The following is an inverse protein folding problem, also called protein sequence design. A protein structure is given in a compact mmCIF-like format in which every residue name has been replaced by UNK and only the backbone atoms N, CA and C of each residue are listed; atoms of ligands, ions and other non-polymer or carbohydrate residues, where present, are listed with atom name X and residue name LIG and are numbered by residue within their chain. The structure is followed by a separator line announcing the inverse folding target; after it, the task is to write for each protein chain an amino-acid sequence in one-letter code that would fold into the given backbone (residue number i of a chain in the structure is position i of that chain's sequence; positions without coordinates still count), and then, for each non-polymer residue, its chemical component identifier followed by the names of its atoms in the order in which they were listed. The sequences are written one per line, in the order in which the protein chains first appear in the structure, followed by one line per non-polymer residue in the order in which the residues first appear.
data_IF_940837804182
#
_entry.id   IF_940837804182
#
_cell.length_a   1.000
_cell.length_b   1.000
_cell.length_c   1.000
_cell.angle_alpha   90.00
_cell.angle_beta   90.00
_cell.angle_gamma   90.00
#
_symmetry.space_group_name_H-M   'P 1'
#
loop_
_entity.id
_entity.type
_entity.pdbx_description
1 polymer ?
#
# COMPACT_ATOMS: atom_id res chain seq x y z
N UNK A 1 15.15 -0.72 13.90
CA UNK A 1 14.48 -0.94 15.24
C UNK A 1 13.81 -1.79 15.05
N UNK A 2 12.76 -2.27 16.08
CA UNK A 2 11.84 -3.31 16.09
C UNK A 2 10.50 -2.92 16.13
N UNK A 3 9.45 -3.37 14.79
CA UNK A 3 8.24 -3.33 14.74
C UNK A 3 7.45 -4.50 15.48
N UNK A 4 6.85 -3.76 16.14
CA UNK A 4 5.51 -4.86 16.88
C UNK A 4 4.67 -4.68 15.93
N UNK A 5 3.88 -5.98 15.65
CA UNK A 5 2.53 -6.59 14.39
C UNK A 5 0.96 -5.17 14.85
N UNK A 6 1.38 -5.74 16.07
CA UNK A 6 0.00 -5.20 16.67
C UNK A 6 -0.21 -4.05 16.39
N UNK A 7 0.91 -3.05 17.51
CA UNK A 7 1.17 -1.31 17.33
C UNK A 7 1.43 -0.90 16.09
N UNK A 8 1.63 -1.41 14.77
CA UNK A 8 1.79 -1.29 13.49
C UNK A 8 -0.10 -0.95 13.21
N UNK A 9 -0.88 -1.86 13.19
CA UNK A 9 -2.07 -1.98 12.95
C UNK A 9 -2.77 -0.94 13.90
N UNK A 10 -3.15 -1.13 15.09
CA UNK A 10 -3.21 0.32 15.69
C UNK A 10 -2.88 1.46 15.36
N UNK A 11 -1.61 1.82 14.86
CA UNK A 11 -1.12 3.07 14.36
C UNK A 11 -1.25 3.43 13.01
N UNK A 12 -1.33 2.23 12.39
CA UNK A 12 -1.29 2.64 11.08
C UNK A 12 -2.96 2.61 10.83
N UNK A 13 -4.15 2.17 11.34
CA UNK A 13 -5.51 2.65 11.59
C UNK A 13 -5.44 3.61 11.69
N UNK A 14 -5.03 4.33 13.16
CA UNK A 14 -5.39 5.71 12.94
C UNK A 14 -4.75 6.70 11.95
N UNK A 15 -3.74 6.28 11.57
CA UNK A 15 -2.63 7.28 10.87
C UNK A 15 -3.93 7.47 9.16
N UNK A 16 -4.76 6.43 8.61
CA UNK A 16 -5.59 6.00 7.96
C UNK A 16 -6.67 6.92 8.18
N UNK A 17 -7.12 7.13 9.48
CA UNK A 17 -8.43 7.40 10.00
C UNK A 17 -8.39 9.16 9.87
N UNK A 18 -7.38 9.41 10.33
CA UNK A 18 -6.64 10.79 10.35
C UNK A 18 -6.87 11.68 9.05
N UNK A 19 -6.67 10.63 7.95
CA UNK A 19 -6.65 11.13 6.44
C UNK A 19 -7.64 10.90 5.84
N UNK A 20 -8.75 10.43 5.76
CA UNK A 20 -9.65 8.95 6.00
C UNK A 20 -10.25 9.88 4.33
N UNK A 21 -10.98 11.08 4.62
CA UNK A 21 -11.77 11.31 3.31
C UNK A 21 -10.50 11.75 2.42
N UNK A 22 -9.82 12.20 2.51
CA UNK A 22 -8.38 12.85 1.35
C UNK A 22 -8.31 11.03 0.99
N UNK A 23 -8.09 9.53 1.57
CA UNK A 23 -7.70 8.65 0.85
C UNK A 23 -8.84 7.95 0.32
N UNK A 24 -10.19 8.30 0.46
CA UNK A 24 -11.49 7.73 -0.38
C UNK A 24 -11.41 8.65 -1.67
N UNK A 25 -11.27 9.93 -1.37
CA UNK A 25 -11.43 10.67 -2.67
C UNK A 25 -10.25 10.24 -4.08
N UNK A 26 -9.05 10.17 -3.02
CA UNK A 26 -8.12 9.42 -3.67
C UNK A 26 -7.81 8.04 -4.77
N UNK A 27 -8.90 6.96 -3.66
CA UNK A 27 -8.71 5.76 -4.26
C UNK A 27 -9.46 6.12 -5.72
N UNK A 28 -10.94 6.93 -5.46
CA UNK A 28 -12.21 6.68 -6.04
C UNK A 28 -11.28 7.84 -7.88
N UNK A 29 -10.54 8.48 -7.25
CA UNK A 29 -10.08 9.55 -8.70
C UNK A 29 -9.27 8.13 -9.48
N UNK A 30 -8.16 7.06 -8.81
CA UNK A 30 -7.13 6.44 -8.97
C UNK A 30 -8.32 5.44 -10.12
N UNK A 31 -9.38 5.10 -9.09
CA UNK A 31 -10.03 4.08 -10.18
C UNK A 31 -10.40 4.66 -11.59
N UNK A 32 -11.22 5.64 -11.52
CA UNK A 32 -11.53 6.27 -12.49
C UNK A 32 -10.71 6.88 -13.54
N UNK A 33 -9.69 7.37 -13.31
CA UNK A 33 -8.05 7.34 -14.07
C UNK A 33 -7.80 6.21 -14.80
N UNK A 34 -8.33 4.75 -14.78
CA UNK A 34 -7.89 3.95 -15.12
C UNK A 34 -8.26 3.41 -16.98
N UNK A 35 -9.00 4.32 -17.20
CA UNK A 35 -9.75 5.00 -19.02
C UNK A 35 -8.40 5.57 -19.42
N UNK A 36 -7.65 6.69 -18.89
CA UNK A 36 -6.85 7.34 -19.26
C UNK A 36 -5.30 7.00 -19.63
N UNK A 37 -4.87 6.23 -20.29
CA UNK A 37 -3.39 5.81 -20.33
C UNK A 37 -2.35 6.72 -19.26
N UNK A 38 -2.19 7.66 -19.81
CA UNK A 38 -0.64 8.29 -19.48
C UNK A 38 -1.25 8.96 -18.01
N UNK A 39 -2.52 9.31 -17.77
CA UNK A 39 -3.11 9.52 -16.51
C UNK A 39 -3.29 8.93 -15.35
N UNK A 40 -3.67 7.45 -15.78
CA UNK A 40 -3.12 6.28 -14.88
C UNK A 40 -1.83 6.35 -14.64
N UNK A 41 -1.05 6.19 -14.93
CA UNK A 41 0.30 6.02 -14.70
C UNK A 41 0.37 7.19 -13.79
N UNK A 42 0.26 8.35 -14.03
CA UNK A 42 0.36 8.90 -12.92
C UNK A 42 -0.07 9.20 -11.61
N UNK A 43 -1.48 8.47 -11.50
CA UNK A 43 -2.24 8.15 -10.41
C UNK A 43 -1.71 6.99 -9.91
N UNK A 44 -1.32 5.94 -10.79
CA UNK A 44 -1.21 4.90 -9.60
C UNK A 44 0.27 4.86 -9.44
N UNK A 45 1.39 5.74 -9.82
CA UNK A 45 2.64 6.74 -8.72
C UNK A 45 2.30 6.84 -7.49
N UNK A 46 1.15 7.82 -8.04
CA UNK A 46 0.57 8.97 -6.60
C UNK A 46 -0.17 8.03 -5.09
N UNK A 47 -0.27 6.75 -5.74
CA UNK A 47 -0.98 5.56 -4.81
C UNK A 47 0.21 5.51 -3.58
N UNK A 48 1.56 5.18 -4.78
CA UNK A 48 2.29 5.33 -3.66
C UNK A 48 3.20 6.36 -3.14
N UNK A 49 2.94 7.62 -3.43
CA UNK A 49 3.46 8.86 -2.44
C UNK A 49 2.63 8.99 -1.62
N UNK A 50 1.09 8.63 -1.15
CA UNK A 50 0.34 9.06 -0.35
C UNK A 50 0.93 8.26 0.65
N UNK A 51 0.90 6.81 1.19
CA UNK A 51 1.71 6.34 2.63
C UNK A 51 3.20 6.80 2.87
N UNK A 52 4.41 7.85 1.99
CA UNK A 52 5.14 8.61 2.08
C UNK A 52 5.16 9.46 2.48
N UNK A 53 4.37 10.60 2.29
CA UNK A 53 3.28 11.73 2.82
C UNK A 53 2.63 11.46 4.10
N UNK A 54 2.32 10.40 3.84
CA UNK A 54 1.11 9.88 5.82
C UNK A 54 2.55 9.79 6.33
N UNK A 55 3.50 8.93 6.18
CA UNK A 55 4.60 8.84 7.19
C UNK A 55 5.44 9.98 7.63
N UNK A 56 5.30 10.98 6.90
CA UNK A 56 5.96 12.52 7.71
C UNK A 56 5.05 13.23 7.93
N UNK A 57 3.13 12.75 8.02
CA UNK A 57 1.91 13.22 8.96
C UNK A 57 2.14 14.67 7.91
N UNK A 58 2.31 14.61 6.75
CA UNK A 58 2.17 15.70 6.02
C UNK A 58 0.13 15.43 5.85
N UNK A 59 -0.28 16.80 5.38
CA UNK A 59 -1.95 16.95 4.94
C UNK A 59 -1.98 16.55 3.25
N UNK A 60 -3.12 15.84 3.43
CA UNK A 60 -2.78 15.17 2.24
C UNK A 60 -4.10 16.02 1.00
N UNK A 61 -3.92 16.23 0.40
CA UNK A 61 -4.77 16.75 -0.75
C UNK A 61 -5.89 15.48 -1.25
N UNK A 62 -7.49 16.27 -1.79
CA UNK A 62 -8.19 15.41 -2.21
C UNK A 62 -7.70 14.85 -3.15
N UNK A 63 -7.02 15.10 -4.20
CA UNK A 63 -6.54 15.35 -5.74
C UNK A 63 -5.10 15.02 -5.93
N UNK A 64 -4.51 14.44 -4.63
CA UNK A 64 -2.93 14.05 -4.62
C UNK A 64 -2.57 13.18 -5.71
N UNK A 65 -3.23 12.24 -5.83
CA UNK A 65 -3.13 10.95 -7.14
C UNK A 65 -3.14 11.93 -8.32
N UNK A 66 -3.81 13.09 -8.99
CA UNK A 66 -3.50 14.08 -10.10
C UNK A 66 -2.35 14.84 -10.02
N UNK A 67 -1.19 14.52 -8.52
CA UNK A 67 -0.34 15.84 -8.92
C UNK A 67 0.32 15.39 -10.35
N UNK A 68 0.99 16.55 -11.21
CA UNK A 68 1.62 15.98 -12.29
C UNK A 68 2.81 15.78 -12.03
N UNK A 69 3.34 15.72 -10.70
CA UNK A 69 5.11 15.45 -10.30
C UNK A 69 4.62 14.09 -9.97
N UNK A 70 3.54 13.37 -10.21
CA UNK A 70 4.12 11.70 -9.98
C UNK A 70 4.72 11.27 -11.32
N UNK A 71 4.50 12.14 -12.39
CA UNK A 71 4.98 11.45 -13.46
C UNK A 71 6.34 11.74 -13.70
N UNK A 72 7.23 12.35 -13.02
CA UNK A 72 8.47 12.74 -12.68
C UNK A 72 8.92 11.30 -12.66
N UNK A 73 8.74 10.18 -11.70
CA UNK A 73 8.71 9.00 -11.57
C UNK A 73 8.48 8.05 -12.15
N UNK A 74 8.18 8.23 -13.58
CA UNK A 74 7.77 6.93 -14.35
C UNK A 74 8.47 5.80 -14.69
N UNK A 75 9.95 6.21 -15.36
CA UNK A 75 11.06 5.54 -15.31
C UNK A 75 11.51 4.52 -14.15
N UNK A 76 11.98 5.85 -13.35
CA UNK A 76 12.81 4.66 -12.13
C UNK A 76 11.50 3.74 -11.73
N UNK A 77 10.55 4.43 -11.21
CA UNK A 77 8.51 3.44 -10.92
C UNK A 77 8.61 1.96 -11.36
N UNK A 78 8.33 1.96 -12.28
CA UNK A 78 8.48 0.84 -13.42
C UNK A 78 9.26 -0.05 -13.41
N UNK A 79 10.82 0.76 -13.87
CA UNK A 79 12.21 0.02 -13.60
C UNK A 79 11.88 -0.61 -12.24
N UNK A 80 11.68 0.14 -11.38
CA UNK A 80 11.99 -1.19 -9.92
C UNK A 80 10.95 -2.33 -9.75
N UNK A 81 9.53 -1.94 -9.97
CA UNK A 81 8.25 -2.63 -9.72
C UNK A 81 9.17 -3.78 -10.61
N UNK A 82 9.68 -3.51 -12.06
CA UNK A 82 10.13 -5.07 -13.23
C UNK A 82 11.13 -5.44 -12.43
N UNK A 83 12.12 -4.98 -11.95
CA UNK A 83 13.44 -5.47 -11.24
C UNK A 83 13.07 -6.14 -9.86
N UNK A 84 11.71 -6.17 -9.03
CA UNK A 84 11.06 -6.90 -8.69
C UNK A 84 10.31 -7.68 -8.80
N UNK A 85 9.60 -7.48 -9.75
CA UNK A 85 8.60 -8.58 -10.84
C UNK A 85 9.54 -10.06 -10.81
N UNK A 86 10.82 -9.64 -11.38
CA UNK A 86 11.49 -10.56 -12.39
C UNK A 86 12.30 -11.46 -11.09
N UNK A 87 12.80 -11.07 -10.04
CA UNK A 87 12.91 -11.15 -8.62
C UNK A 87 12.08 -12.27 -8.24
N UNK A 88 10.74 -11.94 -7.74
CA UNK A 88 9.94 -12.39 -7.22
C UNK A 88 9.36 -13.92 -7.68
N UNK A 89 9.16 -14.21 -9.29
CA UNK A 89 8.26 -14.73 -10.01
C UNK A 89 9.25 -16.19 -9.46
N UNK A 90 10.73 -16.03 -10.09
CA UNK A 90 11.69 -17.34 -10.02
C UNK A 90 11.90 -17.58 -8.67
N UNK A 91 11.94 -17.20 -7.47
CA UNK A 91 11.09 -17.18 -6.04
C UNK A 91 10.49 -17.97 -5.38
N UNK A 92 9.08 -17.82 -6.85
CA UNK A 92 7.73 -18.35 -6.60
C UNK A 92 7.78 -19.60 -7.08
N UNK A 93 8.69 -20.31 -7.65
CA UNK A 93 8.78 -21.74 -7.48
C UNK A 93 9.30 -22.81 -6.50
N UNK A 94 9.83 -22.23 -5.80
CA UNK A 94 10.19 -22.53 -4.49
C UNK A 94 9.77 -22.62 -3.29
N UNK A 95 8.31 -23.10 -3.51
CA UNK A 95 7.35 -23.06 -2.78
C UNK A 95 6.33 -22.00 -2.21
N UNK A 96 6.64 -21.04 -2.60
CA UNK A 96 5.48 -19.48 -2.34
C UNK A 96 6.49 -18.47 -1.95
N UNK A 97 6.79 -19.51 -0.23
CA UNK A 97 7.50 -18.86 1.15
C UNK A 97 8.59 -18.24 0.86
N UNK A 98 9.42 -18.41 -0.46
CA UNK A 98 10.60 -17.38 -0.57
C UNK A 98 10.24 -16.09 -1.43
N UNK A 99 9.23 -16.14 -2.11
CA UNK A 99 8.40 -15.00 -3.01
C UNK A 99 7.83 -14.46 -2.15
N UNK A 100 7.25 -14.77 -0.74
CA UNK A 100 6.47 -13.83 0.54
C UNK A 100 7.90 -13.01 0.65
N UNK A 101 8.75 -13.97 1.67
CA UNK A 101 10.02 -13.18 2.24
C UNK A 101 10.88 -12.14 1.19
N UNK A 102 10.57 -12.68 0.07
CA UNK A 102 11.46 -11.53 -0.78
C UNK A 102 11.16 -10.38 -1.48
N UNK A 103 9.13 -10.57 -1.23
CA UNK A 103 8.15 -9.24 -1.96
C UNK A 103 8.47 -8.50 -0.44
N UNK A 104 8.15 -9.01 0.92
CA UNK A 104 8.33 -8.82 2.14
C UNK A 104 9.72 -7.48 2.25
N UNK A 105 11.04 -7.84 1.26
CA UNK A 105 12.17 -7.93 1.70
C UNK A 105 12.22 -6.10 0.82
N UNK A 106 11.53 -6.07 -0.64
CA UNK A 106 11.35 -4.90 -1.59
C UNK A 106 10.27 -4.15 -1.42
N UNK A 107 9.23 -4.67 -0.29
CA UNK A 107 7.85 -3.58 -0.18
C UNK A 107 8.17 -2.20 -0.06
N UNK A 108 9.02 -1.64 0.43
CA UNK A 108 9.17 0.00 0.79
C UNK A 108 10.06 0.38 -0.53
N UNK A 109 10.58 -0.47 -1.30
CA UNK A 109 11.02 0.36 -3.07
C UNK A 109 10.26 1.00 -4.00
N UNK A 110 9.00 0.81 -4.02
CA UNK A 110 8.51 1.54 -4.52
C UNK A 110 8.01 3.16 -3.86
N UNK A 111 8.03 2.88 -2.45
CA UNK A 111 8.04 4.15 -1.65
C UNK A 111 9.02 5.15 -1.82
N UNK A 112 10.34 4.49 -1.68
CA UNK A 112 11.48 4.83 -1.67
C UNK A 112 12.05 5.75 -2.91
N UNK A 113 11.71 5.52 -3.66
CA UNK A 113 11.93 5.69 -5.85
C UNK A 113 11.03 6.89 -5.22
N UNK A 114 9.53 6.90 -4.80
CA UNK A 114 9.17 8.28 -5.10
C UNK A 114 9.24 9.41 -3.83
N UNK A 115 9.69 8.86 -2.90
CA UNK A 115 9.69 9.81 -1.71
C UNK A 115 11.55 10.26 -1.64
N UNK A 116 12.45 9.41 -1.91
CA UNK A 116 13.52 9.53 -1.50
C UNK A 116 14.53 9.89 -3.20
N UNK A 117 13.59 9.61 -4.17
CA UNK A 117 14.09 9.80 -5.76
C UNK A 117 15.38 8.95 -5.68
N UNK A 118 15.48 7.75 -5.29
CA UNK A 118 16.38 6.13 -5.06
C UNK A 118 16.34 5.60 -6.51
N UNK A 119 17.39 5.64 -6.86
CA UNK A 119 17.61 4.56 -7.71
C UNK A 119 17.11 3.14 -7.48
N UNK A 120 16.81 2.16 -8.34
CA UNK A 120 15.54 1.21 -8.18
C UNK A 120 16.67 0.33 -7.42
N UNK A 121 17.78 0.07 -7.93
CA UNK A 121 18.17 -0.95 -6.94
C UNK A 121 19.14 -0.60 -5.78
N UNK A 122 18.92 0.21 -5.68
CA UNK A 122 19.47 1.09 -4.29
C UNK A 122 18.30 1.14 -3.59
N UNK A 123 17.26 1.36 -4.17
CA UNK A 123 15.76 1.15 -3.18
C UNK A 123 15.46 -0.28 -2.83
N UNK A 124 15.74 -1.10 -3.60
CA UNK A 124 15.33 -2.37 -3.19
C UNK A 124 16.24 -2.95 -1.98
N UNK A 125 17.50 -2.69 -2.22
CA UNK A 125 18.54 -2.97 -1.30
C UNK A 125 18.72 -2.23 -0.50
N UNK A 126 18.03 -1.05 -0.22
CA UNK A 126 17.73 -0.02 1.12
C UNK A 126 16.56 -0.99 1.81
N UNK A 127 15.04 -1.20 1.04
CA UNK A 127 14.02 -1.49 1.29
C UNK A 127 14.50 -3.15 2.03
N UNK A 128 15.67 -4.21 1.42
CA UNK A 128 15.70 -5.27 2.36
C UNK A 128 16.68 -5.01 3.74
N UNK A 129 17.43 -3.79 3.93
CA UNK A 129 18.12 -3.10 4.99
C UNK A 129 17.17 -2.86 6.01
N UNK A 130 16.08 -2.21 5.47
CA UNK A 130 15.08 -1.37 6.82
C UNK A 130 14.13 -2.22 6.72
N UNK A 131 13.94 -3.34 6.00
CA UNK A 131 13.11 -4.55 6.40
C UNK A 131 13.80 -5.92 7.16
N UNK A 132 14.96 -5.46 7.08
CA UNK A 132 15.67 -6.64 8.19
C UNK A 132 15.70 -7.10 9.58
N UNK A 133 15.10 -7.90 9.71
CA UNK A 133 15.31 -8.32 10.91
C UNK A 133 13.50 -7.86 11.85
N UNK A 134 13.06 -7.20 10.59
CA UNK A 134 11.25 -7.08 10.32
C UNK A 134 10.10 -8.09 10.04
N UNK A 135 10.70 -8.30 9.15
CA UNK A 135 9.72 -8.92 7.80
C UNK A 135 8.44 -10.07 8.45
N UNK A 136 9.00 -10.53 9.68
CA UNK A 136 7.66 -11.20 10.34
C UNK A 136 6.45 -10.51 11.30
N UNK A 137 6.89 -9.17 11.49
CA UNK A 137 5.99 -8.42 12.27
C UNK A 137 5.43 -7.21 11.16
N UNK A 138 5.95 -7.22 9.88
CA UNK A 138 5.62 -6.61 8.52
C UNK A 138 4.39 -7.68 8.44
N UNK A 139 4.79 -8.66 7.87
CA UNK A 139 3.88 -9.67 7.84
C UNK A 139 2.83 -9.79 8.07
N UNK A 140 3.08 -10.21 9.89
CA UNK A 140 1.56 -10.50 10.63
C UNK A 140 0.87 -8.96 10.67
N UNK A 141 1.74 -7.85 10.43
CA UNK A 141 0.63 -6.45 10.48
C UNK A 141 0.04 -6.37 8.88
N UNK A 142 0.12 -6.86 8.16
CA UNK A 142 -0.45 -6.99 7.03
C UNK A 142 -1.48 -7.83 6.70
N UNK A 143 -1.46 -9.32 6.99
CA UNK A 143 -1.95 -10.36 7.27
C UNK A 143 -3.19 -10.32 7.83
N UNK A 144 -2.82 -9.60 9.12
CA UNK A 144 -3.66 -9.56 11.08
C UNK A 144 -4.59 -8.43 9.80
N UNK A 145 -4.47 -7.12 9.04
CA UNK A 145 -5.44 -6.41 8.57
C UNK A 145 -5.90 -6.79 7.64
N UNK A 146 -5.38 -7.38 6.21
CA UNK A 146 -6.31 -7.94 5.30
C UNK A 146 -7.67 -9.28 5.96
N UNK A 147 -7.16 -10.16 7.15
CA UNK A 147 -8.18 -10.85 7.61
C UNK A 147 -9.26 -10.18 8.01
N UNK A 148 -9.26 -8.98 8.85
CA UNK A 148 -9.53 -8.28 9.42
C UNK A 148 -10.89 -7.78 8.51
N UNK A 149 -10.44 -7.31 7.50
CA UNK A 149 -11.22 -6.51 6.36
C UNK A 149 -11.66 -7.23 5.64
N UNK A 150 -11.54 -8.95 5.41
CA UNK A 150 -11.63 -9.69 4.62
C UNK A 150 -12.97 -10.41 5.71
N UNK A 151 -13.22 -10.43 6.81
CA UNK A 151 -14.14 -10.65 7.59
C UNK A 151 -15.26 -9.49 7.56
N UNK A 152 -14.59 -8.42 7.09
CA UNK A 152 -16.14 -7.46 7.58
C UNK A 152 -16.32 -7.30 6.07
N UNK A 153 -15.80 -7.80 4.87
CA UNK A 153 -16.17 -7.95 3.46
C UNK A 153 -17.11 -8.78 3.44
N UNK A 154 -17.16 -9.94 3.95
CA UNK A 154 -18.25 -11.37 3.73
C UNK A 154 -18.63 -11.38 4.92
N UNK A 155 -18.76 -10.67 5.97
CA UNK A 155 -20.17 -10.50 7.18
C UNK A 155 -20.93 -9.75 6.21
N UNK A 156 -20.68 -8.27 5.94
CA UNK A 156 -21.61 -7.13 5.41
C UNK A 156 -22.12 -7.98 4.05
N UNK A 157 -21.58 -8.29 2.85
CA UNK A 157 -21.71 -9.26 1.51
C UNK A 157 -22.83 -9.91 2.03
N UNK A 158 -22.72 -10.97 2.81
CA UNK A 158 -23.84 -12.17 3.16
C UNK A 158 -24.89 -11.29 4.29
N UNK A 159 -24.69 -10.67 5.08
CA UNK A 159 -26.20 -10.10 5.84
C UNK A 159 -26.63 -8.97 4.63
N UNK A 160 -26.11 -8.50 3.53
CA UNK A 160 -26.65 -7.77 2.87
C UNK A 160 -27.47 -8.62 1.57
N UNK A 161 -26.98 -9.72 1.43
CA UNK A 161 -27.28 -10.88 0.66
C UNK A 161 -28.31 -11.42 1.14
N UNK A 162 -28.91 -11.34 2.66
CA UNK A 162 -30.74 -12.07 3.02
C UNK A 162 -31.49 -11.22 2.34
N UNK A 163 -31.13 -9.95 2.07
CA UNK A 163 -31.88 -9.28 2.20
C UNK A 163 -32.18 -9.17 0.31
N UNK A 164 -30.83 -9.35 -0.56
CA UNK A 164 -31.16 -9.28 -1.97
C UNK A 164 -29.73 -9.40 -2.64
N UNK A 165 -29.36 -10.05 -3.57
CA UNK A 165 -27.76 -10.48 -3.70
C UNK A 165 -27.32 -8.89 -4.73
N UNK A 166 -28.07 -8.10 -4.95
CA UNK A 166 -27.48 -6.79 -5.07
C UNK A 166 -26.92 -5.98 -4.14
N UNK A 167 -28.08 -5.78 -3.01
CA UNK A 167 -27.38 -5.13 -1.70
C UNK A 167 -26.37 -5.78 -1.60
N UNK A 168 -26.10 -6.93 -1.02
CA UNK A 168 -24.99 -7.89 -0.29
C UNK A 168 -23.65 -7.17 -1.15
N UNK A 169 -23.53 -7.10 -2.51
CA UNK A 169 -22.53 -6.86 -3.58
C UNK A 169 -22.38 -5.52 -3.46
N UNK A 170 -23.25 -4.78 -3.08
CA UNK A 170 -23.30 -2.80 -3.16
C UNK A 170 -22.38 -2.70 -1.42
N UNK A 171 -22.60 -3.29 -0.85
CA UNK A 171 -22.03 -3.65 0.81
C UNK A 171 -20.72 -3.97 0.92
N UNK A 172 -20.29 -5.44 0.03
CA UNK A 172 -19.26 -5.54 -0.36
C UNK A 172 -18.07 -4.85 -1.10
N UNK A 173 -19.08 -3.59 -2.19
CA UNK A 173 -17.72 -2.96 -2.56
C UNK A 173 -17.76 -1.06 -1.96
N UNK A 174 -18.54 -1.28 -1.16
CA UNK A 174 -18.38 -0.19 0.08
C UNK A 174 -17.46 -0.75 0.92
N UNK A 175 -17.21 -1.85 1.75
CA UNK A 175 -16.40 -2.39 2.57
C UNK A 175 -14.70 -2.08 1.92
N UNK A 176 -14.69 -2.29 0.19
CA UNK A 176 -13.30 -2.27 -0.15
C UNK A 176 -12.77 -0.74 -0.39
N UNK A 177 -14.01 0.33 -0.57
CA UNK A 177 -13.52 1.62 -0.83
C UNK A 177 -12.79 1.73 0.74
N UNK A 178 -13.91 1.56 1.71
CA UNK A 178 -13.54 2.22 2.95
C UNK A 178 -12.09 1.38 4.26
N UNK A 179 -11.99 0.45 2.96
CA UNK A 179 -10.60 -0.72 3.76
C UNK A 179 -9.15 0.05 3.59
N UNK A 180 -9.37 0.50 2.26
CA UNK A 180 -8.36 1.40 1.28
C UNK A 180 -7.51 2.15 2.10
N UNK A 181 -8.00 3.02 3.25
CA UNK A 181 -7.48 4.03 4.00
C UNK A 181 -6.76 3.26 4.92
N UNK A 182 -7.34 2.32 5.42
CA UNK A 182 -6.70 1.72 6.55
C UNK A 182 -5.10 0.54 6.44
N UNK A 183 -5.11 -0.08 5.11
CA UNK A 183 -4.03 -0.61 4.30
C UNK A 183 -3.23 0.62 4.05
N UNK A 184 -3.25 1.39 3.57
CA UNK A 184 -2.34 2.73 3.01
C UNK A 184 -1.95 3.16 4.11
N UNK A 185 -2.71 3.53 5.37
CA UNK A 185 -2.39 3.68 6.60
C UNK A 185 -1.53 2.96 7.48
N UNK A 186 -1.70 1.63 7.18
CA UNK A 186 -0.22 0.32 7.93
C UNK A 186 0.93 0.49 7.33
N UNK A 187 0.81 0.49 5.67
CA UNK A 187 2.25 0.79 5.18
C UNK A 187 2.69 2.13 5.19
N UNK A 188 1.94 3.49 5.49
CA UNK A 188 2.67 4.31 6.05
C UNK A 188 2.99 4.23 7.04
N UNK A 189 2.49 4.33 8.63
CA UNK A 189 2.94 3.18 9.64
C UNK A 189 4.86 2.66 9.24
N UNK A 190 4.52 1.58 9.03
CA UNK A 190 5.41 0.45 8.58
C UNK A 190 7.05 1.62 7.92
N UNK A 191 6.21 2.45 6.73
CA UNK A 191 7.17 3.07 6.71
C UNK A 191 7.60 4.47 7.20
N UNK A 192 7.12 4.57 7.96
CA UNK A 192 8.08 6.51 9.19
C UNK A 192 8.49 5.29 9.82
N UNK A 193 7.68 4.27 10.77
CA UNK A 193 8.57 3.32 11.37
C UNK A 193 10.22 2.91 11.03
N UNK A 194 10.14 2.32 10.18
CA UNK A 194 11.39 2.03 9.66
C UNK A 194 12.31 3.03 9.02
N UNK A 195 11.81 4.10 8.48
CA UNK A 195 12.28 5.38 7.76
C UNK A 195 13.30 6.33 8.52
N UNK A 196 12.33 6.54 9.99
CA UNK A 196 12.83 7.27 10.61
C UNK A 196 14.05 7.83 11.33
N UNK A 197 14.83 7.07 10.89
CA UNK A 197 16.76 6.64 11.11
C UNK A 197 17.07 6.55 9.94
N UNK A 198 17.06 6.60 8.79
CA UNK A 198 17.39 6.12 7.48
C UNK A 198 17.88 7.21 6.57
#
# INVERSE_FOLDING_TARGET
MKLNAMETIQNGVQLGLKSFPALVVNGLLAGITFIVPYINVGTYIGMYTIPAKMARDESLSMTEVLNPGNRKYFGEFFLCLGLMFMGILPAAIFLYFPAIVLGLSWMLAPLLVVDKNMQPLDAMRKSNELTYGNKWAIFFALLGTEIVIAIAFNLLRWLGGLIDPIVGLLLGLIVIILAMPILLGVIAEIYRKLTANA
#
